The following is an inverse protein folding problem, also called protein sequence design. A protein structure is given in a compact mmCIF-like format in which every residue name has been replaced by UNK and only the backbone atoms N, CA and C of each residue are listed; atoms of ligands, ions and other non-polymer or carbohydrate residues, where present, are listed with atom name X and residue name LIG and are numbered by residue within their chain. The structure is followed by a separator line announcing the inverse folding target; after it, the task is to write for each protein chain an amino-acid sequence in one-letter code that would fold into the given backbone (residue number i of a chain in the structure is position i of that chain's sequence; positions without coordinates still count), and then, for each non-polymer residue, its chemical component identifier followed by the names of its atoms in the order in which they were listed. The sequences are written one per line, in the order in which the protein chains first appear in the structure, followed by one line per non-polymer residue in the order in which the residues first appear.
data_IF_513190259555
#
_entry.id   IF_513190259555
#
_cell.length_a   1.000
_cell.length_b   1.000
_cell.length_c   1.000
_cell.angle_alpha   90.00
_cell.angle_beta   90.00
_cell.angle_gamma   90.00
#
_symmetry.space_group_name_H-M   'P 1'
#
loop_
_entity.id
_entity.type
_entity.pdbx_description
1 polymer ?
#
# COMPACT_ATOMS: atom_id res chain seq x y z
N UNK A 1 75.50 65.73 -1.51
CA UNK A 1 74.66 65.91 -3.08
C UNK A 1 74.07 64.61 -3.31
N UNK A 2 72.83 65.19 -3.88
CA UNK A 2 71.75 64.22 -5.12
C UNK A 2 71.37 62.94 -4.87
N UNK A 3 70.19 62.43 -5.12
CA UNK A 3 69.09 62.99 -5.57
C UNK A 3 68.10 62.33 -5.55
N UNK A 4 66.58 63.10 -5.56
CA UNK A 4 65.35 62.24 -5.33
C UNK A 4 65.06 61.63 -6.32
N UNK A 5 64.06 60.39 -6.59
CA UNK A 5 63.24 59.32 -7.64
C UNK A 5 62.13 58.46 -6.42
N UNK A 6 61.34 59.12 -6.02
CA UNK A 6 59.95 59.36 -6.81
C UNK A 6 59.18 57.81 -6.94
N UNK A 7 58.21 57.58 -6.85
CA UNK A 7 57.05 56.84 -7.66
C UNK A 7 57.37 54.54 -7.17
N UNK A 8 56.34 54.22 -6.87
CA UNK A 8 54.82 54.31 -6.88
C UNK A 8 54.11 54.08 -5.42
N UNK A 9 52.81 54.51 -5.53
CA UNK A 9 51.90 54.16 -4.44
C UNK A 9 50.82 52.79 -5.06
N UNK A 10 50.82 51.40 -4.61
CA UNK A 10 50.06 50.36 -4.95
C UNK A 10 49.15 50.52 -3.60
N UNK A 11 47.86 51.31 -3.34
CA UNK A 11 46.63 51.03 -2.49
C UNK A 11 46.16 50.04 -2.75
N UNK A 12 46.57 48.81 -1.90
CA UNK A 12 45.54 47.56 -2.00
C UNK A 12 44.43 48.16 -1.03
N UNK A 13 43.23 48.08 -1.29
CA UNK A 13 42.07 48.14 -0.72
C UNK A 13 41.80 46.63 -0.35
N UNK A 14 41.72 46.19 1.06
CA UNK A 14 41.23 45.13 1.35
C UNK A 14 39.90 45.35 1.53
N UNK A 15 38.97 44.74 0.85
CA UNK A 15 37.39 44.66 0.70
C UNK A 15 37.41 43.37 1.97
N UNK A 16 37.09 43.47 3.22
CA UNK A 16 36.58 42.53 4.30
C UNK A 16 35.53 42.57 3.97
N UNK A 17 35.10 41.19 3.43
CA UNK A 17 33.81 40.93 3.17
C UNK A 17 32.93 40.17 4.73
N UNK A 18 32.82 40.89 5.29
CA UNK A 18 31.40 40.11 6.62
C UNK A 18 30.71 39.02 6.16
N UNK A 19 30.96 38.03 5.81
CA UNK A 19 30.16 36.84 5.68
C UNK A 19 29.75 37.00 6.99
N UNK A 20 28.33 37.51 7.38
CA UNK A 20 27.66 36.75 8.68
C UNK A 20 27.37 35.97 8.07
N UNK A 21 27.86 34.55 8.38
CA UNK A 21 27.18 33.30 8.35
C UNK A 21 26.19 33.05 9.22
N UNK A 22 25.08 33.35 9.19
CA UNK A 22 23.76 33.11 9.71
C UNK A 22 23.30 31.46 10.67
N UNK A 23 24.20 31.17 11.42
CA UNK A 23 23.77 29.96 12.09
C UNK A 23 22.70 30.12 12.30
N UNK A 24 21.56 29.43 11.35
CA UNK A 24 20.33 29.19 12.20
C UNK A 24 20.22 27.95 12.83
N UNK A 25 20.77 28.36 14.20
CA UNK A 25 20.62 26.80 15.37
C UNK A 25 19.10 26.43 14.70
N UNK A 26 19.64 24.95 14.21
CA UNK A 26 18.20 24.39 14.25
C UNK A 26 17.67 24.02 15.37
N UNK A 27 16.04 24.05 15.50
CA UNK A 27 15.61 23.81 16.73
C UNK A 27 15.51 22.69 17.03
N UNK A 28 15.75 22.54 18.36
CA UNK A 28 15.74 21.20 18.61
C UNK A 28 14.50 20.10 18.56
N UNK A 29 14.55 19.17 18.05
CA UNK A 29 13.28 18.25 17.46
C UNK A 29 12.34 18.79 18.44
N UNK A 30 11.00 18.58 17.89
CA UNK A 30 9.88 18.50 18.54
C UNK A 30 9.30 17.34 19.22
N UNK A 31 9.13 16.88 20.42
CA UNK A 31 9.09 15.77 21.28
C UNK A 31 7.66 14.94 20.61
N UNK A 32 8.39 13.57 20.51
CA UNK A 32 7.48 12.65 20.07
C UNK A 32 6.17 12.57 20.52
N UNK A 33 4.85 12.42 19.09
CA UNK A 33 3.90 12.07 20.79
C UNK A 33 3.57 11.26 21.01
N UNK A 34 2.56 10.78 21.91
CA UNK A 34 1.92 9.99 22.60
C UNK A 34 0.85 9.01 21.44
N UNK A 35 1.09 8.99 20.43
CA UNK A 35 0.04 8.07 19.23
C UNK A 35 0.63 6.58 19.32
N UNK A 36 -0.97 5.77 19.66
CA UNK A 36 -0.65 4.52 19.39
C UNK A 36 -1.23 4.39 17.57
N UNK A 37 -0.26 3.69 17.24
CA UNK A 37 -0.12 3.12 15.53
C UNK A 37 -0.15 1.99 16.05
N UNK A 38 -1.07 1.56 15.09
CA UNK A 38 -1.23 0.16 14.89
C UNK A 38 -1.61 -0.37 13.51
N UNK A 39 -1.15 -1.67 12.83
CA UNK A 39 -0.67 -1.56 11.61
C UNK A 39 -1.67 -3.27 11.77
N UNK A 40 -2.28 -3.46 10.97
CA UNK A 40 -2.76 -4.68 11.27
C UNK A 40 -1.84 -6.15 10.97
N UNK A 41 -1.31 -5.82 9.53
CA UNK A 41 -0.23 -6.50 9.17
C UNK A 41 1.02 -6.62 9.53
N UNK A 42 1.90 -7.64 9.80
CA UNK A 42 3.26 -7.53 10.01
C UNK A 42 4.44 -6.89 9.40
N UNK A 43 4.08 -7.05 7.72
CA UNK A 43 4.94 -5.97 6.50
C UNK A 43 4.35 -4.68 6.69
N UNK A 44 2.93 -4.41 6.78
CA UNK A 44 2.66 -3.09 6.93
C UNK A 44 3.18 -1.83 8.61
N UNK A 45 3.34 -3.08 9.30
CA UNK A 45 4.17 -2.98 10.60
C UNK A 45 5.50 -2.66 10.10
N UNK A 46 5.94 -3.20 9.30
CA UNK A 46 7.85 -3.29 9.27
C UNK A 46 7.91 -1.85 7.94
N UNK A 47 7.15 -1.87 7.14
CA UNK A 47 6.95 -0.38 6.33
C UNK A 47 6.83 1.01 7.11
N UNK A 48 5.79 0.61 8.11
CA UNK A 48 5.50 1.91 8.69
C UNK A 48 6.70 2.33 9.71
N UNK A 49 7.16 1.11 10.18
CA UNK A 49 8.18 1.35 10.84
C UNK A 49 9.65 1.71 10.68
N UNK A 50 9.80 1.37 9.25
CA UNK A 50 10.87 2.59 8.71
C UNK A 50 10.66 3.81 7.90
N UNK A 51 9.49 4.14 8.09
CA UNK A 51 9.05 5.79 7.57
C UNK A 51 8.87 6.39 9.03
N UNK A 52 8.20 5.82 10.55
CA UNK A 52 8.38 6.71 11.43
C UNK A 52 9.49 6.76 12.08
N UNK A 53 10.68 5.88 12.00
CA UNK A 53 11.72 5.68 13.16
C UNK A 53 12.05 5.69 14.12
N UNK A 54 12.58 6.44 14.83
CA UNK A 54 12.66 6.40 16.63
C UNK A 54 11.08 7.16 16.69
N UNK A 55 10.44 8.08 16.06
CA UNK A 55 9.48 8.87 16.36
C UNK A 55 8.30 8.61 16.59
N UNK A 56 7.65 6.95 16.26
CA UNK A 56 6.51 6.49 16.35
C UNK A 56 6.84 4.90 16.56
N UNK A 57 6.12 4.88 18.10
CA UNK A 57 6.29 2.85 18.05
C UNK A 57 4.86 2.60 16.93
N UNK A 58 5.00 1.76 16.33
CA UNK A 58 4.24 0.96 15.43
C UNK A 58 3.67 -0.47 15.87
N UNK A 59 2.81 -0.90 16.58
CA UNK A 59 2.64 -2.26 16.68
C UNK A 59 1.82 -3.19 15.89
N UNK A 60 1.74 -4.49 14.99
CA UNK A 60 0.96 -5.10 14.39
C UNK A 60 -0.12 -6.14 15.30
N UNK A 61 -1.32 -5.75 14.91
CA UNK A 61 -2.43 -6.74 15.56
C UNK A 61 -2.13 -8.09 15.24
N UNK A 62 -1.93 -8.64 13.62
CA UNK A 62 -2.00 -9.85 13.49
C UNK A 62 -0.60 -10.53 13.54
N UNK A 63 0.02 -11.51 14.74
CA UNK A 63 1.25 -11.94 15.11
C UNK A 63 1.66 -12.21 13.53
N UNK A 64 2.86 -12.31 13.74
CA UNK A 64 4.13 -13.36 12.52
C UNK A 64 3.52 -14.62 12.54
N UNK A 65 3.26 -15.30 11.24
CA UNK A 65 3.03 -16.99 10.99
C UNK A 65 1.39 -16.66 11.09
N UNK A 66 0.52 -15.88 11.22
CA UNK A 66 -0.92 -15.98 11.20
C UNK A 66 -1.28 -15.97 10.10
N UNK A 67 -2.15 -16.37 9.11
CA UNK A 67 -2.62 -15.66 7.96
C UNK A 67 -3.99 -14.54 8.30
N UNK A 68 -3.90 -13.23 7.23
CA UNK A 68 -4.55 -12.42 7.06
C UNK A 68 -6.06 -12.89 6.61
N UNK A 69 -6.47 -13.81 5.92
CA UNK A 69 -7.36 -13.98 5.31
C UNK A 69 -8.11 -14.83 5.78
N UNK A 70 -7.80 -15.79 6.87
CA UNK A 70 -8.16 -16.02 7.64
C UNK A 70 -8.36 -15.73 9.18
N UNK A 71 -7.86 -14.84 9.48
CA UNK A 71 -7.80 -13.86 10.58
C UNK A 71 -8.95 -13.68 11.46
N UNK A 72 -9.30 -14.47 12.77
CA UNK A 72 -10.55 -14.52 13.51
C UNK A 72 -10.02 -13.43 14.72
N UNK A 73 -10.20 -12.07 15.03
CA UNK A 73 -10.17 -11.01 16.18
C UNK A 73 -10.73 -11.08 17.03
N UNK A 74 -9.61 -11.31 18.45
CA UNK A 74 -10.32 -11.63 19.47
C UNK A 74 -10.69 -10.67 20.07
N UNK A 75 -11.85 -10.77 20.82
CA UNK A 75 -12.18 -9.44 21.87
C UNK A 75 -11.12 -8.21 22.21
N UNK A 76 -9.97 -8.56 23.05
CA UNK A 76 -8.51 -8.10 22.98
C UNK A 76 -7.99 -7.31 21.73
N UNK A 77 -8.58 -7.88 20.51
CA UNK A 77 -7.97 -7.55 19.07
C UNK A 77 -8.74 -6.27 18.92
N UNK A 78 -10.21 -6.52 19.12
CA UNK A 78 -11.19 -5.86 18.79
C UNK A 78 -10.86 -4.19 19.58
N UNK A 79 -10.62 -4.40 20.53
CA UNK A 79 -10.55 -3.24 21.87
C UNK A 79 -9.12 -2.35 21.19
N UNK A 80 -8.04 -3.64 20.77
CA UNK A 80 -6.99 -3.02 20.11
C UNK A 80 -6.65 -1.80 18.91
N UNK A 81 -7.84 -2.10 17.96
CA UNK A 81 -8.22 -1.58 16.87
C UNK A 81 -9.02 -0.57 17.53
N UNK A 82 -9.88 -0.58 18.57
CA UNK A 82 -10.84 0.70 18.65
C UNK A 82 -10.47 1.67 19.43
N UNK A 83 -9.35 1.58 20.53
CA UNK A 83 -8.30 2.32 20.95
C UNK A 83 -7.01 3.21 20.36
N UNK A 84 -6.83 2.57 19.06
CA UNK A 84 -6.17 2.74 18.11
C UNK A 84 -6.29 4.29 17.92
N UNK A 85 -5.28 5.44 17.86
CA UNK A 85 -5.52 6.88 17.16
C UNK A 85 -5.45 6.55 15.41
N UNK A 86 -4.30 5.99 15.11
CA UNK A 86 -3.83 5.60 13.58
C UNK A 86 -3.88 4.47 13.45
N UNK A 87 -4.51 4.25 12.55
CA UNK A 87 -4.89 2.46 12.13
C UNK A 87 -4.27 2.12 10.32
N UNK A 88 -3.34 1.57 10.19
CA UNK A 88 -2.87 1.14 9.06
C UNK A 88 -3.36 -0.12 8.47
N UNK A 89 -3.94 0.24 7.32
CA UNK A 89 -4.69 -1.30 6.65
C UNK A 89 -3.94 -1.15 5.33
N UNK A 90 -3.88 -3.19 5.10
CA UNK A 90 -3.73 -2.91 3.44
C UNK A 90 -4.90 -2.57 2.28
N UNK A 91 -6.02 -2.93 2.54
CA UNK A 91 -7.20 -1.85 2.00
C UNK A 91 -7.54 -3.59 1.30
N UNK A 92 -7.79 -2.97 0.05
CA UNK A 92 -8.32 -4.01 -1.57
C UNK A 92 -8.83 -5.56 -1.19
N UNK A 93 -9.63 -5.58 0.46
CA UNK A 93 -10.03 -6.77 0.05
C UNK A 93 -9.12 -7.86 1.03
N UNK A 94 -8.20 -7.36 1.15
CA UNK A 94 -7.11 -8.08 2.14
C UNK A 94 -7.72 -8.17 3.69
N UNK A 95 -8.91 -7.53 4.62
CA UNK A 95 -8.72 -7.69 5.75
C UNK A 95 -10.56 -7.42 6.11
N UNK A 96 -10.99 -8.84 5.25
CA UNK A 96 -12.51 -9.00 5.19
C UNK A 96 -12.94 -8.83 6.66
N UNK A 97 -12.29 -9.27 7.92
CA UNK A 97 -12.99 -9.26 9.09
C UNK A 97 -13.31 -7.41 9.80
N UNK A 98 -12.38 -6.64 9.19
CA UNK A 98 -12.30 -5.48 9.89
C UNK A 98 -12.98 -4.54 9.29
N UNK A 99 -13.80 -4.59 8.22
CA UNK A 99 -14.82 -3.64 8.05
C UNK A 99 -16.27 -3.47 8.76
N UNK A 100 -16.79 -5.20 9.17
CA UNK A 100 -17.59 -4.58 10.34
C UNK A 100 -17.75 -4.56 11.65
N UNK A 101 -16.11 -4.88 12.14
CA UNK A 101 -15.45 -4.04 13.38
C UNK A 101 -15.64 -2.34 12.72
N UNK A 102 -15.10 -1.71 12.31
CA UNK A 102 -14.91 -0.61 11.81
C UNK A 102 -16.78 -0.02 11.85
N UNK A 103 -17.55 -0.32 11.48
CA UNK A 103 -18.53 0.12 11.33
C UNK A 103 -19.47 0.02 12.67
N UNK A 104 -19.10 -0.85 13.24
CA UNK A 104 -19.42 -0.72 14.67
C UNK A 104 -19.12 -0.31 15.73
N UNK A 105 -17.54 0.09 15.46
CA UNK A 105 -16.88 0.80 16.54
C UNK A 105 -17.07 2.12 16.65
N UNK A 106 -17.59 2.43 15.21
CA UNK A 106 -17.64 3.90 15.18
C UNK A 106 -16.74 4.96 15.54
N UNK A 107 -15.35 4.17 15.29
CA UNK A 107 -14.42 5.03 15.52
C UNK A 107 -13.54 6.41 14.58
N UNK A 108 -13.17 7.44 15.93
CA UNK A 108 -12.39 8.70 15.58
C UNK A 108 -11.12 8.50 14.55
N UNK A 109 -10.85 7.19 14.51
CA UNK A 109 -9.48 6.90 14.65
C UNK A 109 -8.94 7.15 12.86
N UNK A 110 -7.88 8.03 12.81
CA UNK A 110 -7.01 8.20 11.48
C UNK A 110 -6.96 6.85 10.71
N UNK A 111 -7.56 6.14 9.50
CA UNK A 111 -7.41 4.99 8.99
C UNK A 111 -6.39 5.58 7.41
N UNK A 112 -5.16 4.91 7.62
CA UNK A 112 -4.54 4.57 6.37
C UNK A 112 -4.14 3.21 5.45
N UNK A 113 -5.29 3.32 4.19
CA UNK A 113 -5.46 2.54 3.77
C UNK A 113 -3.75 2.41 2.90
N UNK A 114 -2.70 1.50 2.88
CA UNK A 114 -2.17 1.47 2.44
C UNK A 114 -1.60 0.87 0.50
N UNK A 115 -2.85 0.63 0.26
CA UNK A 115 -2.50 0.15 -1.07
C UNK A 115 -3.25 1.15 -2.04
N UNK A 116 -3.86 2.16 -0.90
CA UNK A 116 -4.97 3.15 -1.79
C UNK A 116 -3.96 3.90 -3.30
N UNK A 117 -4.98 3.68 -4.52
CA UNK A 117 -4.90 4.28 -5.71
C UNK A 117 -3.97 3.38 -6.89
N UNK A 118 -3.55 1.42 -6.42
CA UNK A 118 -3.26 1.06 -6.67
C UNK A 118 -4.21 0.04 -7.89
N UNK A 119 -3.89 -0.21 -9.13
CA UNK A 119 -5.26 -0.51 -9.72
C UNK A 119 -4.40 -2.23 -9.81
N UNK A 120 -5.55 -3.19 -9.61
CA UNK A 120 -5.17 -4.82 -9.35
C UNK A 120 -4.91 -5.45 -10.98
N UNK A 121 -4.09 -6.25 -10.86
CA UNK A 121 -3.70 -7.19 -11.71
C UNK A 121 -4.99 -7.60 -12.75
N UNK A 122 -4.54 -7.74 -13.69
CA UNK A 122 -5.64 -8.74 -14.99
C UNK A 122 -4.92 -9.79 -14.91
N UNK A 123 -5.63 -10.83 -14.73
CA UNK A 123 -5.17 -12.39 -14.68
C UNK A 123 -4.67 -12.54 -16.26
N UNK A 124 -3.63 -12.85 -16.68
CA UNK A 124 -3.65 -13.83 -18.08
C UNK A 124 -4.68 -14.83 -18.46
N UNK A 125 -5.89 -14.68 -19.37
CA UNK A 125 -7.03 -14.94 -19.77
C UNK A 125 -6.17 -16.55 -19.76
N UNK A 126 -6.92 -17.61 -18.39
CA UNK A 126 -6.89 -19.35 -18.46
C UNK A 126 -7.47 -19.97 -19.62
N UNK A 127 -6.98 -20.92 -20.27
CA UNK A 127 -8.61 -21.32 -21.08
C UNK A 127 -9.41 -22.10 -20.43
N UNK A 128 -9.25 -21.95 -18.92
CA UNK A 128 -10.50 -22.43 -18.10
C UNK A 128 -12.16 -21.02 -18.54
N UNK A 129 -11.17 -20.01 -18.69
CA UNK A 129 -12.18 -18.72 -18.48
C UNK A 129 -13.13 -18.91 -19.92
N UNK A 130 -12.91 -19.47 -20.79
CA UNK A 130 -13.30 -19.47 -22.21
C UNK A 130 -15.01 -20.11 -21.71
N UNK A 131 -14.74 -20.94 -20.64
CA UNK A 131 -16.39 -21.80 -20.71
C UNK A 131 -17.17 -20.99 -19.95
N UNK A 132 -16.88 -19.87 -18.72
CA UNK A 132 -18.20 -19.46 -18.00
C UNK A 132 -18.52 -18.69 -19.08
N UNK A 133 -18.69 -17.55 -20.56
CA UNK A 133 -19.25 -16.83 -21.09
C UNK A 133 -19.98 -16.87 -21.88
N UNK A 134 -20.07 -18.30 -22.15
CA UNK A 134 -21.08 -18.72 -23.02
C UNK A 134 -22.47 -18.94 -23.05
N UNK A 135 -22.46 -19.27 -21.37
CA UNK A 135 -24.16 -19.80 -21.13
C UNK A 135 -24.84 -19.38 -20.37
N UNK A 136 -24.92 -17.71 -20.88
CA UNK A 136 -25.99 -16.41 -20.56
C UNK A 136 -26.64 -16.08 -21.91
N UNK A 137 -26.37 -16.54 -23.06
CA UNK A 137 -26.99 -15.75 -24.30
C UNK A 137 -27.98 -16.73 -24.96
N UNK A 138 -28.98 -17.73 -24.61
CA UNK A 138 -30.13 -18.35 -25.09
C UNK A 138 -31.05 -18.41 -24.00
N UNK A 139 -32.11 -17.54 -24.57
CA UNK A 139 -33.66 -17.59 -24.19
C UNK A 139 -33.86 -16.50 -23.89
N UNK A 140 -34.90 -15.33 -24.78
CA UNK A 140 -35.88 -14.89 -24.09
C UNK A 140 -36.46 -13.87 -25.67
N UNK A 141 -37.45 -14.87 -25.96
CA UNK A 141 -38.00 -14.37 -27.13
C UNK A 141 -39.15 -13.37 -26.95
N UNK A 142 -39.36 -11.83 -27.29
CA UNK A 142 -40.26 -11.18 -27.33
C UNK A 142 -41.55 -11.34 -27.62
N UNK A 143 -42.23 -11.32 -26.96
CA UNK A 143 -44.29 -11.32 -27.41
C UNK A 143 -44.61 -10.52 -26.46
N UNK A 144 -44.66 -9.16 -27.46
CA UNK A 144 -45.62 -7.70 -27.23
C UNK A 144 -46.89 -7.96 -26.06
N UNK A 145 -47.23 -7.18 -25.77
CA UNK A 145 -49.09 -6.48 -25.45
C UNK A 145 -48.73 -5.20 -24.67
N UNK A 146 -49.19 -4.08 -25.30
CA UNK A 146 -49.45 -2.73 -24.59
C UNK A 146 -50.43 -2.89 -23.16
N UNK A 147 -50.85 -2.03 -22.61
CA UNK A 147 -51.24 -1.11 -22.23
C UNK A 147 -50.89 -0.17 -20.93
N UNK A 148 -50.94 1.00 -20.84
CA UNK A 148 -51.57 2.25 -20.28
C UNK A 148 -50.79 2.60 -18.89
N UNK A 149 -50.88 3.89 -18.66
CA UNK A 149 -50.04 4.82 -18.02
C UNK A 149 -50.69 4.85 -16.39
N UNK A 150 -49.89 4.91 -15.52
CA UNK A 150 -50.57 6.00 -14.07
C UNK A 150 -49.13 6.27 -13.61
N UNK A 151 -48.99 7.56 -13.54
CA UNK A 151 -48.21 8.51 -12.56
C UNK A 151 -48.02 8.09 -10.77
N UNK A 152 -46.78 7.65 -10.48
CA UNK A 152 -46.61 8.19 -8.81
C UNK A 152 -45.26 8.78 -9.12
N UNK A 153 -45.05 10.35 -8.30
CA UNK A 153 -44.42 10.78 -7.70
C UNK A 153 -43.92 9.92 -6.66
N UNK A 154 -42.91 9.27 -5.83
CA UNK A 154 -42.12 9.06 -4.40
C UNK A 154 -40.94 8.90 -4.89
N UNK A 155 -40.19 9.62 -4.00
CA UNK A 155 -38.64 9.83 -3.57
C UNK A 155 -37.72 8.39 -4.53
N UNK A 156 -36.72 9.09 -5.08
CA UNK A 156 -35.61 8.61 -5.15
C UNK A 156 -34.76 8.62 -4.17
N UNK A 157 -34.63 7.11 -3.27
CA UNK A 157 -33.72 6.73 -2.24
C UNK A 157 -32.63 6.47 -3.10
N UNK A 158 -31.52 7.45 -3.06
CA UNK A 158 -29.96 6.95 -3.72
C UNK A 158 -29.79 5.94 -2.64
N UNK A 159 -30.01 5.02 -3.03
CA UNK A 159 -29.49 3.28 -2.80
C UNK A 159 -28.01 3.23 -3.63
N UNK A 160 -26.67 4.25 -3.29
CA UNK A 160 -25.61 3.75 -3.74
C UNK A 160 -25.37 2.45 -4.09
N UNK A 161 -25.70 1.57 -5.00
CA UNK A 161 -25.39 0.46 -5.44
C UNK A 161 -23.49 0.30 -5.26
N UNK A 162 -23.61 -0.37 -3.84
CA UNK A 162 -22.28 -0.70 -3.89
C UNK A 162 -21.99 -1.96 -4.83
N UNK A 163 -21.52 -1.88 -5.82
CA UNK A 163 -21.46 -3.16 -6.20
C UNK A 163 -19.98 -4.13 -5.68
N UNK A 164 -20.96 -5.25 -5.09
CA UNK A 164 -19.94 -6.59 -4.59
C UNK A 164 -19.38 -6.25 -5.53
N UNK A 165 -17.63 -5.75 -5.54
CA UNK A 165 -16.34 -5.66 -6.41
C UNK A 165 -16.01 -7.28 -5.91
N UNK A 166 -16.08 -8.13 -7.01
CA UNK A 166 -15.27 -9.22 -7.13
C UNK A 166 -13.87 -8.85 -7.07
N UNK A 167 -13.19 -9.31 -5.65
CA UNK A 167 -12.38 -8.82 -5.24
C UNK A 167 -10.59 -9.20 -5.79
N UNK A 168 -10.47 -8.36 -6.46
CA UNK A 168 -9.12 -8.79 -7.19
C UNK A 168 -7.69 -9.15 -6.68
N UNK A 169 -6.83 -9.40 -7.10
CA UNK A 169 -5.74 -10.08 -5.87
C UNK A 169 -4.88 -9.05 -5.10
N UNK A 170 -4.83 -9.33 -3.78
CA UNK A 170 -4.73 -7.67 -2.84
C UNK A 170 -3.23 -8.27 -2.89
N UNK A 171 -2.53 -9.14 -3.19
CA UNK A 171 -0.98 -9.61 -2.71
C UNK A 171 0.01 -8.37 -3.67
N UNK A 172 -0.59 -7.10 -3.50
CA UNK A 172 0.47 -6.31 -3.89
C UNK A 172 2.03 -5.66 -3.72
N UNK A 173 2.07 -6.18 -2.47
CA UNK A 173 3.18 -6.17 -1.62
C UNK A 173 4.29 -7.19 -2.44
N UNK A 174 4.08 -7.93 -2.99
CA UNK A 174 5.12 -9.06 -3.28
C UNK A 174 6.11 -8.49 -5.24
N UNK A 175 5.54 -7.36 -5.41
CA UNK A 175 5.95 -6.37 -6.21
C UNK A 175 6.49 -5.03 -5.54
N UNK A 176 7.69 -4.91 -4.97
CA UNK A 176 8.87 -3.84 -4.29
C UNK A 176 8.29 -2.24 -5.09
N UNK A 177 7.95 -2.45 -6.34
CA UNK A 177 7.44 -1.55 -6.79
C UNK A 177 6.13 -0.51 -6.32
N UNK A 178 5.52 -1.48 -6.19
CA UNK A 178 3.63 -1.29 -5.57
C UNK A 178 4.30 -0.75 -3.90
N UNK A 179 5.15 -1.45 -3.72
CA UNK A 179 5.33 -0.77 -1.93
C UNK A 179 5.75 0.43 -1.83
N UNK A 180 6.14 1.18 -2.65
CA UNK A 180 6.42 2.11 -2.81
C UNK A 180 5.25 3.31 -2.20
N UNK A 181 4.29 2.91 -3.23
CA UNK A 181 3.06 3.41 -2.63
C UNK A 181 2.79 3.44 -1.40
N UNK A 182 2.72 2.03 -0.73
CA UNK A 182 2.08 2.34 0.82
C UNK A 182 3.42 3.03 1.38
N UNK A 183 4.32 3.45 0.99
CA UNK A 183 5.34 3.71 1.43
C UNK A 183 5.18 5.86 1.66
N UNK A 184 4.44 5.76 0.74
CA UNK A 184 4.02 7.25 0.56
C UNK A 184 2.78 7.49 0.80
N UNK A 185 1.82 6.77 1.22
CA UNK A 185 0.58 6.44 1.74
C UNK A 185 0.87 6.58 3.05
N UNK A 186 1.60 5.70 3.80
CA UNK A 186 1.94 5.79 4.93
C UNK A 186 2.62 7.01 5.66
N UNK A 187 3.62 7.48 4.85
CA UNK A 187 4.07 8.70 5.16
C UNK A 187 3.53 9.91 5.47
N UNK A 188 2.39 9.86 4.08
CA UNK A 188 1.38 11.53 4.39
C UNK A 188 0.54 11.16 5.58
N UNK A 189 -0.19 9.63 5.84
CA UNK A 189 -1.15 9.62 6.71
C UNK A 189 -0.41 9.98 8.63
N UNK A 190 1.20 9.50 8.34
CA UNK A 190 1.39 9.73 9.73
C UNK A 190 1.73 11.16 10.07
N UNK A 191 2.38 12.03 8.88
CA UNK A 191 1.95 13.48 8.59
C UNK A 191 1.08 14.28 8.93
N UNK A 192 -0.01 13.74 8.43
CA UNK A 192 -1.16 14.38 8.99
C UNK A 192 -1.81 14.50 10.66
N UNK A 193 -1.18 12.80 10.85
CA UNK A 193 -1.55 12.69 12.68
C UNK A 193 -0.54 13.16 13.45
N UNK A 194 0.66 12.97 12.97
CA UNK A 194 1.92 14.21 13.12
C UNK A 194 2.68 15.01 12.43
N UNK A 195 2.21 16.49 12.45
CA UNK A 195 2.56 17.36 11.51
C UNK A 195 4.27 17.81 12.03
N UNK A 196 4.02 17.92 13.31
CA UNK A 196 5.97 18.07 13.90
C UNK A 196 6.93 16.81 13.57
N UNK A 197 6.24 15.45 13.48
CA UNK A 197 7.17 14.71 12.33
C UNK A 197 7.26 14.97 11.04
N UNK A 198 6.68 15.40 10.02
CA UNK A 198 6.27 15.36 8.42
C UNK A 198 7.72 15.19 8.27
N UNK A 199 8.72 16.07 8.19
CA UNK A 199 9.97 16.52 7.98
C UNK A 199 10.96 15.12 7.83
N UNK A 200 11.08 14.18 8.88
CA UNK A 200 11.84 12.89 9.61
C UNK A 200 10.73 12.06 8.61
N UNK A 201 9.52 11.54 8.79
CA UNK A 201 8.76 10.93 7.73
C UNK A 201 8.96 11.03 6.52
N UNK A 202 9.21 12.45 6.03
CA UNK A 202 9.67 12.72 4.88
C UNK A 202 10.91 11.84 4.10
N UNK A 203 12.10 12.29 5.16
CA UNK A 203 13.37 11.73 4.79
C UNK A 203 13.37 10.05 4.93
N UNK A 204 12.66 9.85 5.95
CA UNK A 204 13.07 8.38 6.21
C UNK A 204 12.06 7.74 5.19
N UNK A 205 11.24 8.03 4.57
CA UNK A 205 10.43 7.58 3.22
C UNK A 205 10.84 7.49 1.96
N UNK A 206 11.91 8.57 2.09
CA UNK A 206 13.08 9.01 0.75
C UNK A 206 13.87 7.69 0.99
N UNK A 207 14.92 7.22 1.55
CA UNK A 207 15.67 6.62 2.18
C UNK A 207 15.03 4.95 1.99
N UNK A 208 14.14 4.35 2.28
CA UNK A 208 13.17 3.46 2.40
C UNK A 208 12.88 2.96 1.26
N UNK A 209 12.70 3.81 0.33
CA UNK A 209 12.11 4.18 -0.92
C UNK A 209 13.34 3.91 -2.22
N UNK A 210 14.38 4.48 -1.74
CA UNK A 210 15.67 3.77 -2.67
C UNK A 210 16.12 2.24 -2.53
N UNK A 211 15.66 1.92 -0.97
CA UNK A 211 15.78 0.20 -0.77
C UNK A 211 15.17 -0.33 -1.65
N UNK A 212 13.49 -0.37 -1.10
CA UNK A 212 12.93 -0.87 -2.35
C UNK A 212 13.06 -0.45 -4.02
N UNK A 213 13.99 0.53 -4.56
CA UNK A 213 14.36 0.95 -5.69
C UNK A 213 15.71 -0.43 -5.94
N UNK A 214 16.55 -0.52 -4.81
CA UNK A 214 17.53 -1.01 -4.96
C UNK A 214 17.14 -2.50 -5.07
N UNK A 215 16.44 -3.00 -4.19
CA UNK A 215 15.71 -4.37 -4.04
C UNK A 215 15.14 -5.26 -5.07
N UNK A 216 14.58 -4.48 -5.89
CA UNK A 216 13.60 -4.11 -7.67
C UNK A 216 14.90 -4.79 -8.29
N UNK A 217 15.83 -4.28 -8.70
CA UNK A 217 16.84 -4.07 -9.38
C UNK A 217 17.62 -5.47 -9.19
N UNK A 218 17.98 -5.50 -7.44
CA UNK A 218 18.58 -6.83 -7.19
C UNK A 218 17.64 -8.21 -7.37
N UNK A 219 16.44 -8.28 -7.63
CA UNK A 219 15.94 -9.35 -8.04
C UNK A 219 15.69 -9.30 -9.19
N UNK A 220 15.47 -8.50 -10.03
CA UNK A 220 15.63 -8.43 -11.17
C UNK A 220 17.03 -9.23 -11.59
N UNK A 221 18.03 -8.80 -11.20
CA UNK A 221 19.57 -9.41 -11.66
C UNK A 221 19.34 -10.93 -10.96
N UNK A 222 18.90 -11.28 -10.01
CA UNK A 222 18.59 -12.83 -9.53
C UNK A 222 17.98 -13.22 -10.54
N UNK A 223 16.56 -12.73 -10.81
CA UNK A 223 15.94 -13.73 -11.54
C UNK A 223 16.34 -14.20 -13.25
N UNK A 224 17.00 -12.93 -13.92
CA UNK A 224 17.70 -13.11 -15.27
C UNK A 224 18.76 -14.86 -15.17
N UNK A 225 19.15 -14.67 -14.07
CA UNK A 225 19.93 -16.58 -13.86
C UNK A 225 18.93 -17.07 -14.25
N UNK A 226 18.14 -17.33 -14.02
CA UNK A 226 17.29 -18.37 -14.47
C UNK A 226 16.54 -18.65 -16.11
N UNK A 227 16.81 -19.42 -16.70
CA UNK A 227 16.21 -19.42 -17.98
C UNK A 227 14.60 -19.18 -18.17
N UNK A 228 14.64 -18.31 -19.37
CA UNK A 228 12.41 -18.36 -19.20
C UNK A 228 11.42 -19.07 -18.86
N UNK A 229 12.02 -20.28 -19.69
CA UNK A 229 11.40 -21.54 -19.96
C UNK A 229 11.27 -21.96 -18.37
N UNK A 230 12.20 -21.63 -17.28
CA UNK A 230 12.40 -22.44 -15.65
C UNK A 230 11.97 -21.63 -15.01
N UNK A 231 10.88 -20.23 -15.36
CA UNK A 231 11.04 -19.24 -14.53
C UNK A 231 9.15 -19.55 -14.00
N UNK A 232 8.79 -20.48 -13.51
CA UNK A 232 7.48 -21.95 -13.16
C UNK A 232 7.59 -21.65 -11.46
N UNK A 233 5.99 -21.25 -11.27
CA UNK A 233 6.37 -21.46 -9.45
C UNK A 233 4.53 -21.89 -9.21
N UNK A 234 5.08 -22.83 -8.34
CA UNK A 234 4.51 -23.73 -7.79
C UNK A 234 4.07 -23.11 -5.89
N UNK A 235 2.38 -22.71 -5.27
CA UNK A 235 2.57 -21.70 -4.45
C UNK A 235 1.14 -22.50 -3.51
N UNK A 236 1.46 -21.92 -2.54
CA UNK A 236 0.47 -22.40 -1.68
C UNK A 236 -1.24 -22.22 -2.07
N UNK A 237 -1.05 -20.92 -2.17
CA UNK A 237 -2.44 -20.07 -2.79
C UNK A 237 -1.69 -19.18 -3.78
N UNK A 238 -3.11 -18.53 -4.72
CA UNK A 238 -2.83 -17.41 -6.03
C UNK A 238 -2.47 -16.36 -5.05
N UNK A 239 -1.08 -15.95 -4.53
CA UNK A 239 -0.66 -15.09 -4.14
C UNK A 239 0.43 -13.98 -4.37
N UNK A 240 1.22 -14.94 -5.48
CA UNK A 240 2.32 -14.73 -6.23
C UNK A 240 2.38 -13.76 -7.94
N UNK A 241 1.04 -13.34 -7.90
CA UNK A 241 0.94 -13.06 -9.00
C UNK A 241 1.27 -11.49 -9.66
N UNK A 242 1.31 -10.02 -8.45
CA UNK A 242 2.00 -9.02 -9.13
C UNK A 242 3.82 -9.82 -9.20
N UNK A 243 4.07 -10.53 -8.41
CA UNK A 243 5.51 -11.05 -8.55
C UNK A 243 5.56 -11.70 -9.88
N UNK A 244 5.12 -12.55 -10.40
CA UNK A 244 5.02 -13.07 -11.51
C UNK A 244 5.27 -12.06 -12.60
N UNK A 245 3.59 -11.48 -12.79
CA UNK A 245 3.84 -9.95 -13.59
C UNK A 245 5.23 -9.23 -14.09
N UNK A 246 5.30 -8.67 -12.57
CA UNK A 246 7.09 -7.92 -12.63
C UNK A 246 8.10 -8.65 -13.31
N UNK A 247 8.63 -10.18 -12.49
CA UNK A 247 9.83 -10.71 -13.12
C UNK A 247 9.59 -11.83 -14.35
N UNK A 248 8.34 -12.19 -14.25
CA UNK A 248 8.56 -12.80 -15.59
C UNK A 248 8.21 -14.04 -15.18
N UNK A 249 7.64 -14.33 -14.46
CA UNK A 249 7.29 -16.25 -13.91
C UNK A 249 5.74 -16.20 -14.51
N UNK A 250 5.73 -17.75 -14.59
CA UNK A 250 4.33 -18.36 -14.72
C UNK A 250 3.86 -18.85 -13.71
N UNK A 251 2.64 -18.98 -12.75
CA UNK A 251 2.08 -19.60 -11.69
C UNK A 251 1.67 -20.82 -12.59
N UNK A 252 2.05 -22.09 -11.96
CA UNK A 252 1.34 -23.22 -13.15
C UNK A 252 0.84 -24.21 -12.03
N UNK A 253 0.81 -23.56 -10.79
CA UNK A 253 -0.28 -24.74 -9.41
C UNK A 253 -0.27 -23.61 -8.65
N UNK A 254 -1.43 -24.19 -7.75
CA UNK A 254 -1.37 -24.00 -6.25
C UNK A 254 -1.96 -24.95 -5.89
N UNK A 255 -1.88 -24.84 -4.23
CA UNK A 255 -3.06 -25.96 -3.61
C UNK A 255 -4.40 -25.35 -3.48
N UNK A 256 -4.32 -24.04 -3.06
CA UNK A 256 -5.65 -22.82 -3.27
C UNK A 256 -5.73 -22.32 -4.70
N UNK A 257 -6.66 -22.56 -5.32
CA UNK A 257 -6.88 -22.07 -6.81
C UNK A 257 -7.76 -20.53 -6.30
N UNK A 258 -7.20 -19.61 -5.38
CA UNK A 258 -7.85 -18.60 -5.13
C UNK A 258 -6.93 -17.64 -4.74
N UNK A 259 -6.75 -16.39 -4.55
CA UNK A 259 -6.39 -15.39 -3.95
C UNK A 259 -7.09 -15.40 -2.47
N UNK A 260 -7.87 -15.63 -2.10
CA UNK A 260 -7.89 -16.02 -0.69
C UNK A 260 -7.78 -17.37 -0.48
N UNK A 261 -7.04 -18.00 0.59
CA UNK A 261 -7.26 -18.97 1.67
C UNK A 261 -8.22 -19.38 2.50
N UNK A 262 -9.33 -18.36 2.46
CA UNK A 262 -10.44 -18.47 3.31
C UNK A 262 -11.76 -19.36 2.20
N UNK A 263 -11.15 -19.41 0.72
CA UNK A 263 -12.27 -19.88 0.04
C UNK A 263 -11.87 -21.29 0.07
N UNK A 264 -12.39 -22.44 -0.28
CA UNK A 264 -12.64 -23.42 -0.29
C UNK A 264 -12.05 -24.17 -1.78
N UNK A 265 -11.66 -25.15 -2.00
CA UNK A 265 -10.98 -25.78 -3.52
C UNK A 265 -12.60 -26.50 -3.79
N UNK A 266 -12.70 -26.23 -4.91
CA UNK A 266 -14.10 -27.24 -5.19
C UNK A 266 -13.62 -28.60 -5.61
N UNK A 267 -14.76 -29.21 -5.26
CA UNK A 267 -14.56 -30.92 -5.81
C UNK A 267 -13.81 -31.28 -7.08
N UNK A 268 -14.11 -29.86 -8.07
CA UNK A 268 -13.34 -30.45 -9.27
C UNK A 268 -11.84 -30.20 -9.43
N UNK A 269 -11.43 -29.16 -8.46
CA UNK A 269 -9.81 -28.69 -8.64
C UNK A 269 -9.38 -30.04 -7.92
N UNK A 270 -9.63 -30.69 -7.06
CA UNK A 270 -9.06 -31.65 -6.34
C UNK A 270 -8.88 -32.95 -6.53
N UNK A 271 -9.28 -33.19 -7.97
CA UNK A 271 -9.76 -34.75 -8.77
C UNK A 271 -8.41 -34.44 -9.77
#
# INVERSE_FOLDING_TARGET
MSRIKLTWIVTWLAVIGWCVAGAHAASPPAAAPDLKVLAIETFLADIARNVAGERLTVESLIPIGLDPHSFEPTPGDVRRIAESQVLIVHGAGLEEFLEPILEQAGGEQQIIEAAAGLAFRTPPATDTDRHEYEEQNEGEEHSSTDKDQQEHEAEEHENGERTHHHAGDPHFWLDPTRVITYVVNIRDGLSIADPDGAADYARNAAAYISQLEALDRWITEQVQQIPPERRLLVTNHESFGYFADRYGFQVVGTVIPSVSTGASPSAQQMA
#
